data_IF_251785946275
#
_entry.id   IF_251785946275
#
_cell.length_a   1.000
_cell.length_b   1.000
_cell.length_c   1.000
_cell.angle_alpha   90.00
_cell.angle_beta   90.00
_cell.angle_gamma   90.00
#
_symmetry.space_group_name_H-M   'P 1'
#
loop_
_entity.id
_entity.type
_entity.pdbx_description
1 polymer ?
#
# COMPACT_ATOMS: atom_id res chain seq x y z
N UNK A 1 -5.59 -10.63 14.69
CA UNK A 1 -4.12 -9.02 15.13
C UNK A 1 -3.71 -8.55 13.30
N UNK A 2 -4.47 -7.37 13.17
CA UNK A 2 -4.18 -6.64 12.57
C UNK A 2 -3.29 -5.59 13.19
N UNK A 3 -1.47 -5.38 12.14
CA UNK A 3 -1.01 -4.35 12.38
C UNK A 3 -0.69 -3.09 12.23
N UNK A 4 -1.98 -2.97 11.01
CA UNK A 4 -1.73 -1.62 11.08
C UNK A 4 -3.33 -1.03 11.73
N UNK A 5 -3.45 0.16 11.24
CA UNK A 5 -4.68 1.05 12.14
C UNK A 5 -5.95 0.53 11.68
N UNK A 6 -6.04 0.36 10.78
CA UNK A 6 -7.18 -0.27 9.73
C UNK A 6 -7.22 -1.60 8.99
N UNK A 7 -8.17 -2.25 9.17
CA UNK A 7 -8.24 -3.30 7.91
C UNK A 7 -8.38 -3.36 6.97
N UNK A 8 -8.17 -4.58 5.84
CA UNK A 8 -7.94 -4.74 4.32
C UNK A 8 -6.96 -4.63 3.93
N UNK A 9 -5.81 -4.63 4.55
CA UNK A 9 -4.57 -4.71 3.94
C UNK A 9 -3.75 -3.89 2.63
N UNK A 10 -3.95 -4.60 1.41
CA UNK A 10 -3.41 -3.85 0.22
C UNK A 10 -4.48 -3.40 -0.41
N UNK A 11 -5.47 -3.58 0.08
CA UNK A 11 -7.30 -3.18 -0.68
C UNK A 11 -7.18 -1.62 0.60
N UNK A 12 -6.94 -1.33 1.43
CA UNK A 12 -6.86 -0.26 2.18
C UNK A 12 -5.78 0.53 2.11
N UNK A 13 -4.59 0.22 1.78
CA UNK A 13 -3.52 0.88 1.76
C UNK A 13 -3.01 1.31 0.40
N UNK A 14 -3.04 0.13 -0.30
CA UNK A 14 -2.33 0.36 -1.58
C UNK A 14 -3.30 0.66 -2.70
N UNK A 15 -4.38 0.34 -2.85
CA UNK A 15 -5.54 0.58 -4.20
C UNK A 15 -5.75 1.87 -3.71
N UNK A 16 -5.76 2.96 -4.41
CA UNK A 16 -6.15 4.04 -4.81
C UNK A 16 -7.67 4.35 -3.94
N UNK A 17 -7.99 5.22 -3.08
CA UNK A 17 -9.67 5.22 -2.94
C UNK A 17 -10.73 5.85 -4.18
N UNK A 18 -10.23 5.97 -5.16
CA UNK A 18 -11.03 6.33 -5.79
C UNK A 18 -11.30 5.28 -6.89
N UNK A 19 -10.66 4.12 -6.61
CA UNK A 19 -10.93 2.90 -7.46
C UNK A 19 -11.64 1.98 -6.20
N UNK A 20 -11.35 2.21 -4.98
CA UNK A 20 -12.27 0.94 -4.07
C UNK A 20 -12.23 2.18 -2.84
N UNK A 21 -13.49 2.70 -2.65
CA UNK A 21 -13.67 3.67 -1.48
C UNK A 21 -13.75 2.87 -0.52
N UNK A 22 -13.29 3.35 0.78
CA UNK A 22 -12.57 3.04 1.89
C UNK A 22 -13.76 2.39 2.95
N UNK A 23 -15.26 3.09 2.36
CA UNK A 23 -16.53 2.69 3.00
C UNK A 23 -16.91 1.20 2.89
N UNK A 24 -16.86 0.69 1.52
CA UNK A 24 -17.22 -0.43 0.67
C UNK A 24 -16.28 -1.73 1.80
N UNK A 25 -14.74 -1.10 2.15
CA UNK A 25 -13.72 -2.09 2.69
C UNK A 25 -14.32 -2.27 4.27
N UNK A 26 -14.94 -1.32 4.62
CA UNK A 26 -15.17 -1.18 6.36
C UNK A 26 -16.81 -1.70 6.48
N UNK A 27 -17.53 -1.94 5.19
CA UNK A 27 -18.93 -2.43 5.26
C UNK A 27 -18.57 -3.99 5.10
N UNK A 28 -17.72 -4.64 4.73
CA UNK A 28 -17.72 -5.86 4.22
C UNK A 28 -16.75 -6.45 5.53
N UNK A 29 -15.85 -5.75 6.32
CA UNK A 29 -14.98 -6.33 7.48
C UNK A 29 -16.31 -6.12 8.77
N UNK A 30 -17.20 -5.44 8.55
CA UNK A 30 -17.99 -4.83 9.77
C UNK A 30 -18.92 -6.31 9.47
N UNK A 31 -19.22 -6.90 8.02
CA UNK A 31 -20.19 -8.21 7.88
C UNK A 31 -19.75 -9.54 8.79
N UNK A 32 -18.37 -8.98 8.18
CA UNK A 32 -16.89 -10.14 9.55
C UNK A 32 -17.43 -10.62 10.63
N UNK A 33 -16.98 -9.11 11.45
CA UNK A 33 -16.98 -8.71 12.90
C UNK A 33 -18.66 -9.00 13.50
N UNK A 34 -19.73 -8.93 13.02
CA UNK A 34 -21.00 -9.09 12.85
C UNK A 34 -21.29 -10.27 13.36
N UNK A 35 -20.39 -11.03 13.04
CA UNK A 35 -20.19 -12.67 12.97
C UNK A 35 -19.82 -13.44 14.37
N UNK A 36 -18.85 -12.69 15.09
CA UNK A 36 -18.37 -12.65 16.78
C UNK A 36 -16.53 -12.54 16.20
N UNK A 37 -16.46 -12.40 15.38
CA UNK A 37 -15.21 -12.06 14.80
C UNK A 37 -14.07 -10.86 15.20
N UNK A 38 -13.06 -11.04 16.29
CA UNK A 38 -12.36 -10.11 17.23
C UNK A 38 -11.67 -9.67 16.13
N UNK A 39 -11.48 -8.02 15.71
CA UNK A 39 -10.19 -7.79 14.62
C UNK A 39 -9.10 -6.74 15.85
N UNK A 40 -8.23 -6.94 16.50
CA UNK A 40 -7.28 -6.04 17.02
C UNK A 40 -6.32 -5.60 16.24
N UNK A 41 -6.21 -4.26 16.17
CA UNK A 41 -5.58 -3.93 15.54
C UNK A 41 -4.19 -3.34 16.23
N UNK A 42 -3.25 -2.55 15.17
CA UNK A 42 -2.13 -2.45 15.97
C UNK A 42 -1.35 -3.08 16.44
N UNK A 43 -1.82 -4.51 16.44
CA UNK A 43 -1.01 -5.56 17.03
C UNK A 43 -0.18 -6.53 16.38
N UNK A 44 0.85 -6.16 15.63
CA UNK A 44 1.77 -6.97 14.94
C UNK A 44 2.11 -7.88 16.16
N UNK A 45 2.32 -9.25 14.99
CA UNK A 45 2.58 -10.40 15.34
C UNK A 45 3.96 -10.47 15.34
N UNK A 46 5.08 -10.66 16.24
CA UNK A 46 6.86 -10.82 15.54
C UNK A 46 7.04 -11.88 15.34
N UNK A 47 6.39 -13.46 16.26
CA UNK A 47 6.72 -14.66 16.47
C UNK A 47 5.44 -15.17 16.41
N UNK A 48 4.98 -15.62 15.62
CA UNK A 48 3.45 -16.57 14.96
C UNK A 48 3.42 -17.95 16.04
N UNK A 49 4.64 -18.20 16.11
CA UNK A 49 4.67 -19.53 17.29
C UNK A 49 4.01 -19.38 18.23
N UNK A 50 3.99 -18.01 18.81
CA UNK A 50 3.88 -17.82 20.44
C UNK A 50 2.03 -17.74 20.69
N UNK A 51 1.31 -17.50 19.69
CA UNK A 51 -0.14 -17.34 19.09
C UNK A 51 -0.54 -18.85 19.35
N UNK A 52 0.27 -20.07 19.33
CA UNK A 52 0.04 -21.25 19.50
C UNK A 52 -0.58 -21.93 20.53
N UNK A 53 0.05 -21.47 21.91
CA UNK A 53 -0.44 -21.11 22.96
C UNK A 53 -1.75 -21.33 23.16
N UNK A 54 -2.37 -20.01 22.76
CA UNK A 54 -3.39 -19.79 23.28
C UNK A 54 -4.94 -19.75 22.24
N UNK A 55 -4.27 -20.16 20.88
CA UNK A 55 -5.24 -20.77 19.87
C UNK A 55 -4.91 -21.82 19.14
N UNK A 56 -6.01 -23.19 18.96
CA UNK A 56 -5.66 -24.13 18.39
C UNK A 56 -5.27 -24.36 16.78
N UNK A 57 -5.44 -23.33 15.93
CA UNK A 57 -5.03 -22.98 14.85
C UNK A 57 -4.95 -21.62 14.68
N UNK A 58 -3.65 -21.20 14.35
CA UNK A 58 -3.35 -19.94 13.38
C UNK A 58 -3.00 -20.33 11.53
N UNK A 59 -3.93 -19.47 11.54
CA UNK A 59 -4.08 -18.76 9.81
C UNK A 59 -2.97 -17.82 9.55
N UNK A 60 -2.00 -18.40 8.84
CA UNK A 60 -1.60 -16.57 8.32
C UNK A 60 -1.56 -16.27 7.07
N UNK A 61 -2.01 -14.63 6.93
CA UNK A 61 -2.66 -13.97 5.85
C UNK A 61 -2.37 -12.95 5.79
N UNK A 62 -0.72 -12.61 6.27
CA UNK A 62 -0.10 -11.45 6.02
C UNK A 62 -0.11 -10.34 5.24
N UNK A 63 -0.28 -11.12 3.27
CA UNK A 63 -0.21 -10.91 2.19
C UNK A 63 1.40 -10.14 2.13
N UNK A 64 0.99 -9.30 1.01
CA UNK A 64 2.51 -8.55 0.21
C UNK A 64 2.48 -7.27 0.72
N UNK A 65 3.45 -7.12 1.60
CA UNK A 65 3.85 -5.35 2.18
C UNK A 65 4.92 -5.07 2.24
N UNK A 66 5.95 -5.88 1.02
CA UNK A 66 7.41 -5.37 1.10
C UNK A 66 7.67 -5.29 -0.57
N UNK A 67 7.60 -3.86 -1.01
CA UNK A 67 8.15 -3.81 -2.00
C UNK A 67 9.58 -4.22 -2.65
N UNK A 68 9.39 -4.77 -3.67
CA UNK A 68 10.88 -4.95 -4.56
C UNK A 68 11.93 -4.00 -5.10
N UNK A 69 12.60 -3.89 -4.71
CA UNK A 69 13.95 -2.94 -5.19
C UNK A 69 14.40 -3.74 -6.92
N UNK A 70 14.19 -3.06 -7.61
CA UNK A 70 14.81 -3.53 -8.81
C UNK A 70 16.32 -3.56 -9.29
N UNK A 71 16.96 -4.83 -9.48
CA UNK A 71 18.56 -5.07 -9.72
C UNK A 71 19.04 -4.56 -10.67
N UNK A 72 18.96 -2.62 -10.41
CA UNK A 72 19.61 -2.13 -11.57
C UNK A 72 20.30 -0.92 -10.54
N UNK A 73 21.22 -0.43 -11.67
CA UNK A 73 22.18 0.44 -10.85
C UNK A 73 21.08 2.07 -10.32
N UNK A 74 21.50 2.39 -9.16
CA UNK A 74 20.85 3.79 -8.65
C UNK A 74 19.34 3.39 -7.83
N UNK A 75 19.10 2.15 -8.42
CA UNK A 75 18.31 1.73 -7.13
C UNK A 75 17.91 1.84 -5.70
N UNK A 76 18.93 2.15 -5.32
CA UNK A 76 19.50 2.40 -3.65
C UNK A 76 19.64 3.84 -3.25
N UNK A 77 19.64 4.88 -4.61
CA UNK A 77 19.87 5.66 -4.21
C UNK A 77 19.02 6.99 -3.57
N UNK A 78 19.42 7.71 -2.77
CA UNK A 78 18.25 8.82 -2.33
C UNK A 78 17.01 9.35 -2.88
N UNK A 79 15.81 9.23 -2.44
CA UNK A 79 15.18 9.52 -3.28
C UNK A 79 14.19 8.73 -4.33
N UNK A 80 14.98 7.34 -4.72
CA UNK A 80 13.92 5.90 -5.05
C UNK A 80 13.29 5.56 -3.86
N UNK A 81 12.04 5.74 -4.63
CA UNK A 81 10.70 5.26 -3.11
C UNK A 81 10.11 4.29 -4.25
N UNK A 82 9.76 3.21 -3.02
CA UNK A 82 9.40 1.49 -3.57
C UNK A 82 8.05 2.01 -3.78
N UNK A 83 7.22 1.31 -5.08
CA UNK A 83 5.56 1.65 -5.32
C UNK A 83 5.01 1.39 -3.94
N UNK A 84 4.82 0.07 -3.24
CA UNK A 84 4.40 -0.31 -2.10
C UNK A 84 4.04 0.67 -0.69
N UNK A 85 5.54 1.34 -0.73
CA UNK A 85 5.65 2.27 0.52
C UNK A 85 5.22 4.05 -0.07
N UNK A 86 5.32 3.87 -1.34
CA UNK A 86 4.93 5.39 -1.62
C UNK A 86 2.86 5.19 -1.64
N UNK A 87 2.02 4.27 -1.90
CA UNK A 87 1.19 3.59 -1.93
C UNK A 87 0.77 3.71 -0.98
N UNK A 88 1.45 2.57 0.05
CA UNK A 88 1.21 2.88 1.39
C UNK A 88 0.96 4.36 2.50
N UNK A 89 2.11 5.04 2.14
CA UNK A 89 2.16 6.34 3.11
C UNK A 89 1.06 7.25 2.24
N UNK A 90 0.71 7.33 1.12
CA UNK A 90 -0.77 7.94 0.53
C UNK A 90 -1.89 7.22 1.20
N UNK A 91 -2.33 6.00 1.02
CA UNK A 91 -3.28 5.61 1.81
C UNK A 91 -3.29 5.77 3.20
N UNK A 92 -2.37 6.13 3.75
CA UNK A 92 -2.27 6.51 5.22
C UNK A 92 -2.23 8.04 5.02
N UNK A 93 -2.34 8.70 4.19
CA UNK A 93 -2.69 10.72 4.46
C UNK A 93 -0.97 11.25 5.27
N UNK A 94 -0.12 10.18 4.79
CA UNK A 94 1.46 10.54 5.09
C UNK A 94 1.73 11.52 3.84
N UNK A 95 3.00 12.46 4.50
CA UNK A 95 3.71 12.99 3.32
C UNK A 95 5.01 11.86 3.04
N UNK A 96 4.99 11.97 0.85
CA UNK A 96 4.91 10.87 0.34
C UNK A 96 6.99 11.79 0.23
N UNK A 97 6.70 12.84 0.91
CA UNK A 97 8.09 13.46 0.22
C UNK A 97 9.42 13.40 -1.01
N UNK A 98 8.29 13.79 -2.10
CA UNK A 98 8.49 13.81 -3.07
C UNK A 98 8.72 15.18 -3.66
N UNK A 99 9.80 15.19 -4.52
CA UNK A 99 10.00 16.72 -4.73
C UNK A 99 9.05 16.94 -6.26
N UNK A 100 9.41 18.68 -6.94
CA UNK A 100 8.16 18.70 -8.05
C UNK A 100 8.82 17.69 -9.39
N UNK A 101 9.63 16.98 -9.69
CA UNK A 101 9.87 16.48 -10.62
C UNK A 101 10.25 14.55 -10.00
N UNK A 102 8.73 14.08 -10.87
CA UNK A 102 9.03 12.48 -10.45
C UNK A 102 9.42 11.92 -11.95
N UNK A 103 10.43 10.73 -11.79
CA UNK A 103 10.21 9.56 -12.45
C UNK A 103 9.29 8.45 -11.81
N UNK A 104 8.04 7.75 -12.86
CA UNK A 104 7.89 6.63 -12.38
C UNK A 104 8.01 5.62 -13.43
N UNK A 105 9.28 4.60 -12.91
CA UNK A 105 9.57 3.36 -13.34
C UNK A 105 8.76 1.86 -13.61
N UNK A 106 8.06 1.76 -15.00
CA UNK A 106 7.35 0.91 -15.07
C UNK A 106 6.14 1.37 -15.45
N UNK A 107 4.95 0.23 -16.49
CA UNK A 107 4.04 0.51 -17.23
C UNK A 107 2.49 0.06 -16.93
N UNK A 108 2.62 -0.88 -15.58
CA UNK A 108 1.68 -1.89 -15.21
C UNK A 108 0.50 -0.99 -14.57
N UNK A 109 -0.54 -1.57 -13.78
CA UNK A 109 -1.31 -0.95 -13.09
C UNK A 109 -0.81 -0.44 -11.83
N UNK A 110 0.15 -0.79 -11.39
CA UNK A 110 0.53 0.23 -9.93
C UNK A 110 1.18 1.32 -10.45
N UNK A 111 1.67 1.33 -11.73
CA UNK A 111 2.47 2.67 -12.32
C UNK A 111 1.40 3.78 -12.52
N UNK A 112 0.63 3.49 -12.76
CA UNK A 112 -0.78 3.99 -13.40
C UNK A 112 -1.76 4.51 -12.30
N UNK A 113 -1.96 3.69 -10.95
CA UNK A 113 -2.75 3.85 -9.47
C UNK A 113 -2.20 5.11 -8.97
N UNK A 114 -0.95 6.16 -9.14
CA UNK A 114 -0.84 7.50 -8.97
C UNK A 114 -1.76 8.35 -9.17
N UNK A 115 -1.58 9.27 -7.99
CA UNK A 115 -2.07 10.37 -7.58
C UNK A 115 -3.02 11.37 -8.47
N UNK A 116 -4.08 10.74 -8.00
CA UNK A 116 -5.19 12.13 -8.21
C UNK A 116 -5.32 12.54 -7.48
N UNK A 117 -4.36 12.59 -6.39
CA UNK A 117 -4.42 13.33 -5.04
C UNK A 117 -3.62 15.20 -5.27
N UNK A 118 -2.58 14.73 -6.30
CA UNK A 118 -1.50 15.71 -6.02
C UNK A 118 -1.76 16.07 -7.88
N UNK A 119 -2.37 17.70 -7.81
CA UNK A 119 -2.58 18.29 -8.86
C UNK A 119 -0.91 18.11 -9.79
N UNK A 120 -0.37 18.26 -8.86
CA UNK A 120 1.44 18.90 -9.24
C UNK A 120 2.20 17.54 -9.82
N UNK A 121 1.47 16.06 -9.24
CA UNK A 121 2.29 14.84 -9.69
C UNK A 121 1.66 14.33 -11.54
N UNK A 122 0.10 15.26 -11.20
CA UNK A 122 -0.14 14.96 -13.08
C UNK A 122 0.53 15.81 -14.56
N UNK A 123 0.81 16.55 -13.71
CA UNK A 123 1.61 17.24 -14.40
C UNK A 123 3.59 16.92 -14.92
N UNK A 124 3.71 16.22 -13.97
CA UNK A 124 4.97 15.73 -14.17
C UNK A 124 4.98 14.36 -15.22
N UNK A 125 4.02 13.56 -14.71
CA UNK A 125 3.83 12.27 -15.48
C UNK A 125 3.51 12.57 -16.80
N UNK A 126 2.70 12.96 -17.17
CA UNK A 126 2.45 13.58 -18.25
C UNK A 126 3.80 13.55 -19.18
N UNK A 127 4.81 14.84 -18.75
CA UNK A 127 5.86 15.31 -19.01
C UNK A 127 6.53 14.07 -19.85
N UNK A 128 6.68 12.86 -18.89
CA UNK A 128 7.70 11.48 -18.92
C UNK A 128 6.80 10.63 -20.33
N UNK A 129 5.68 10.64 -20.33
CA UNK A 129 5.07 9.89 -21.57
C UNK A 129 4.95 10.75 -22.81
N UNK A 130 5.15 12.42 -22.90
CA UNK A 130 5.20 12.85 -23.94
C UNK A 130 7.12 13.15 -24.44
N UNK A 131 7.72 12.38 -23.97
CA UNK A 131 9.06 12.29 -24.59
C UNK A 131 10.20 11.06 -24.82
N UNK A 132 9.06 9.71 -24.33
CA UNK A 132 9.45 8.96 -25.14
C UNK A 132 8.86 8.35 -26.05
N UNK A 133 9.80 9.05 -27.07
CA UNK A 133 10.02 8.11 -28.33
C UNK A 133 10.93 7.06 -28.28
N UNK A 134 10.12 5.79 -28.21
CA UNK A 134 10.97 4.57 -29.02
C UNK A 134 10.15 4.30 -30.21
#
# INVERSE_FOLDING_TARGET
KEALPSVGGMMAYGIPAYRLPRTIILEEAKVITDQGVKIERNEKVEKPADLRKDYDAVLMAIGGHKGVRLPMEGSSLEGVILNVDFLKNCGMGKATGMGKKVIVLGGGNVAFEDPQRDLELKKSMWHVWKHGNI
#
